data_IF_998757805916
#
_entry.id   IF_998757805916
#
_cell.length_a   1.000
_cell.length_b   1.000
_cell.length_c   1.000
_cell.angle_alpha   90.00
_cell.angle_beta   90.00
_cell.angle_gamma   90.00
#
_symmetry.space_group_name_H-M   'P 1'
#
loop_
_entity.id
_entity.type
_entity.pdbx_description
1 polymer ?
#
# COMPACT_ATOMS: atom_id res chain seq x y z
N UNK A 1 21.60 26.37 63.36
CA UNK A 1 21.04 27.21 62.48
C UNK A 1 21.75 27.40 61.18
N UNK A 2 22.99 27.29 61.10
CA UNK A 2 24.31 27.44 60.09
C UNK A 2 23.93 25.86 59.22
N UNK A 3 23.57 24.62 59.27
CA UNK A 3 23.70 23.46 59.00
C UNK A 3 22.33 23.09 58.04
N UNK A 4 21.51 23.83 58.78
CA UNK A 4 20.10 23.98 57.76
C UNK A 4 19.95 25.03 56.70
N UNK A 5 20.54 25.74 56.84
CA UNK A 5 21.03 26.97 55.59
C UNK A 5 22.02 26.33 54.24
N UNK A 6 22.93 25.69 54.87
CA UNK A 6 23.34 24.85 54.19
C UNK A 6 22.91 23.45 53.12
N UNK A 7 22.14 22.89 53.56
CA UNK A 7 21.70 22.03 53.27
C UNK A 7 20.20 22.34 51.92
N UNK A 8 19.69 23.56 52.14
CA UNK A 8 18.84 24.42 51.48
C UNK A 8 19.37 24.77 50.29
N UNK A 9 20.74 24.91 50.09
CA UNK A 9 21.60 26.01 49.39
C UNK A 9 21.78 24.68 48.24
N UNK A 10 22.15 23.44 48.87
CA UNK A 10 22.79 22.38 47.91
C UNK A 10 21.27 21.64 47.19
N UNK A 11 20.36 21.70 48.03
CA UNK A 11 18.48 21.14 46.90
C UNK A 11 18.46 22.33 46.21
N UNK A 12 18.60 23.74 46.16
CA UNK A 12 18.62 24.62 45.21
C UNK A 12 19.37 25.02 43.55
N UNK A 13 20.31 23.84 43.96
CA UNK A 13 21.25 23.10 42.52
C UNK A 13 20.87 22.44 41.70
N UNK A 14 20.06 21.58 42.40
CA UNK A 14 19.62 20.63 41.14
C UNK A 14 18.11 20.51 40.66
N UNK A 15 18.29 21.87 40.03
CA UNK A 15 16.88 21.96 39.07
C UNK A 15 17.68 21.65 37.68
N UNK A 16 17.58 20.58 37.17
CA UNK A 16 18.17 20.36 35.80
C UNK A 16 16.75 20.39 34.62
N UNK A 17 17.63 22.14 34.06
CA UNK A 17 16.20 22.15 33.73
C UNK A 17 16.53 21.59 31.76
N UNK A 18 15.54 20.35 32.07
CA UNK A 18 15.28 19.44 30.72
C UNK A 18 15.41 20.87 29.92
N UNK A 19 16.50 21.17 28.90
CA UNK A 19 16.24 21.87 27.70
C UNK A 19 15.56 20.89 26.75
N UNK A 20 14.13 21.08 26.59
CA UNK A 20 13.26 20.47 25.36
C UNK A 20 13.73 20.49 24.03
N UNK A 21 15.01 21.66 23.88
CA UNK A 21 15.24 21.94 22.67
C UNK A 21 16.83 22.17 22.46
N UNK A 22 17.38 21.75 21.84
CA UNK A 22 18.87 21.93 21.64
C UNK A 22 19.02 23.32 20.80
N UNK A 23 20.45 24.05 21.51
CA UNK A 23 20.91 25.25 21.23
C UNK A 23 21.96 25.19 20.42
N UNK A 24 22.12 25.81 19.24
CA UNK A 24 23.21 25.96 18.83
C UNK A 24 23.44 26.87 17.75
N UNK A 25 24.82 27.70 17.81
CA UNK A 25 25.16 29.15 16.86
C UNK A 25 25.60 28.35 15.67
N UNK A 26 25.03 28.82 14.63
CA UNK A 26 25.87 28.08 13.15
C UNK A 26 25.97 29.53 12.42
N UNK A 27 26.69 29.67 11.67
CA UNK A 27 27.36 30.77 10.59
C UNK A 27 26.74 30.38 8.95
N UNK A 28 25.72 31.14 8.90
CA UNK A 28 25.36 31.51 7.48
C UNK A 28 25.33 32.64 6.88
N UNK A 29 25.98 32.45 5.57
CA UNK A 29 26.53 34.04 4.83
C UNK A 29 26.93 34.89 5.89
N UNK A 30 27.98 34.53 6.49
CA UNK A 30 28.83 35.15 7.11
C UNK A 30 28.14 36.06 8.57
N UNK A 31 26.67 35.79 8.87
CA UNK A 31 26.23 35.50 10.61
C UNK A 31 25.92 34.87 11.52
N UNK A 32 26.23 35.20 12.33
CA UNK A 32 25.48 33.65 13.73
C UNK A 32 24.19 34.19 13.65
N UNK A 33 23.73 33.07 13.71
CA UNK A 33 22.49 32.51 13.50
C UNK A 33 22.49 30.91 14.30
N UNK A 34 21.21 31.58 15.69
CA UNK A 34 20.86 29.88 16.54
C UNK A 34 19.85 29.44 16.11
N UNK A 35 20.54 28.04 15.85
CA UNK A 35 19.44 26.97 15.64
C UNK A 35 19.05 26.49 16.73
N UNK A 36 17.75 26.17 17.25
CA UNK A 36 17.07 25.93 17.94
C UNK A 36 16.06 24.85 17.71
N UNK A 37 16.58 23.32 18.20
CA UNK A 37 15.82 22.18 17.37
C UNK A 37 15.46 21.03 18.53
N UNK A 38 14.24 20.63 17.99
CA UNK A 38 13.80 19.42 18.73
C UNK A 38 12.46 18.80 18.14
N UNK A 39 11.91 18.43 18.74
CA UNK A 39 10.26 18.25 18.32
C UNK A 39 9.41 19.03 18.91
N UNK A 40 8.52 18.81 17.94
CA UNK A 40 7.56 20.56 18.11
C UNK A 40 6.39 20.14 19.07
N UNK A 41 6.22 18.72 19.62
CA UNK A 41 5.54 18.05 20.94
C UNK A 41 6.35 17.47 21.57
N UNK A 42 6.57 17.68 22.92
CA UNK A 42 7.61 16.58 24.16
C UNK A 42 6.94 16.35 25.08
N UNK A 43 6.93 15.13 26.16
CA UNK A 43 7.25 14.26 25.26
C UNK A 43 6.98 13.54 23.62
N UNK A 44 8.05 13.33 22.93
CA UNK A 44 7.80 12.53 22.22
C UNK A 44 7.23 11.23 22.15
N UNK A 45 5.96 10.26 21.43
CA UNK A 45 5.83 8.63 21.44
C UNK A 45 6.40 8.26 20.38
N UNK A 46 6.46 6.61 20.31
CA UNK A 46 6.46 6.05 19.31
C UNK A 46 5.10 5.88 18.59
N UNK A 47 4.83 6.06 17.68
CA UNK A 47 3.24 5.76 16.46
C UNK A 47 2.33 6.94 16.93
N UNK A 48 2.67 8.11 17.61
CA UNK A 48 1.98 9.27 17.73
C UNK A 48 2.41 10.18 16.80
N UNK A 49 1.83 10.50 15.94
CA UNK A 49 1.87 11.90 14.42
C UNK A 49 2.75 13.18 15.45
N UNK A 50 4.17 13.44 15.12
CA UNK A 50 4.98 14.68 15.52
C UNK A 50 5.41 14.93 14.07
N UNK A 51 6.25 16.29 14.66
CA UNK A 51 7.09 17.30 13.80
C UNK A 51 8.29 17.19 14.24
N UNK A 52 9.24 17.13 13.24
CA UNK A 52 10.48 17.99 13.69
C UNK A 52 10.95 19.41 14.00
N UNK A 53 11.24 19.84 14.76
CA UNK A 53 10.76 21.72 15.09
C UNK A 53 12.47 21.89 14.42
N UNK A 54 12.60 23.69 14.19
CA UNK A 54 13.81 24.13 13.79
C UNK A 54 13.11 25.74 14.00
N UNK A 55 13.99 25.95 14.41
CA UNK A 55 13.96 27.76 14.99
C UNK A 55 15.24 27.98 14.64
N UNK A 56 14.98 29.42 14.18
CA UNK A 56 16.38 29.79 13.51
C UNK A 56 16.12 31.06 13.80
N UNK A 57 16.59 32.27 14.30
CA UNK A 57 17.25 33.42 14.96
C UNK A 57 18.97 33.73 14.80
N UNK A 58 18.61 35.16 14.10
CA UNK A 58 20.22 35.73 13.65
C UNK A 58 20.15 36.70 15.13
N UNK A 59 21.60 36.44 15.58
CA UNK A 59 21.60 37.44 16.57
C UNK A 59 22.04 38.72 15.45
N UNK A 60 21.56 39.74 16.30
CA UNK A 60 21.75 41.31 15.49
C UNK A 60 22.41 42.25 16.78
N UNK A 61 23.44 42.64 16.54
CA UNK A 61 24.54 43.67 17.23
C UNK A 61 23.46 44.87 17.34
N UNK A 62 22.46 45.42 18.25
CA UNK A 62 22.20 46.71 18.01
C UNK A 62 23.80 47.81 18.94
N UNK A 63 24.76 48.60 17.64
CA UNK A 63 24.99 49.59 17.97
C UNK A 63 24.43 50.85 18.21
N UNK A 64 23.72 51.05 19.55
CA UNK A 64 23.46 52.30 20.01
C UNK A 64 24.49 53.21 19.84
N UNK A 65 24.74 54.73 19.26
CA UNK A 65 25.58 55.68 19.54
C UNK A 65 24.95 56.34 20.82
N UNK A 66 25.01 56.00 21.61
CA UNK A 66 25.51 56.68 23.43
C UNK A 66 25.08 55.85 24.43
N UNK A 67 26.57 56.03 25.07
CA UNK A 67 26.26 55.92 26.75
C UNK A 67 26.17 54.26 27.02
N UNK A 68 27.13 53.50 26.83
CA UNK A 68 27.83 52.99 28.44
C UNK A 68 26.82 51.85 28.63
N UNK A 69 25.90 51.01 27.81
CA UNK A 69 25.75 49.72 28.28
C UNK A 69 26.20 48.56 27.34
N UNK A 70 26.60 47.76 27.71
CA UNK A 70 27.23 46.26 26.46
C UNK A 70 25.51 46.25 25.65
N UNK A 71 26.13 46.15 24.53
CA UNK A 71 25.08 45.99 23.14
C UNK A 71 24.02 44.69 23.53
N UNK A 72 22.82 44.83 23.88
CA UNK A 72 21.76 43.46 24.00
C UNK A 72 21.47 43.08 22.39
N UNK A 73 22.08 41.84 22.61
CA UNK A 73 22.16 41.19 20.93
C UNK A 73 20.40 41.06 21.00
N UNK A 74 19.62 41.59 19.84
CA UNK A 74 18.82 41.35 19.36
C UNK A 74 18.81 40.41 18.35
N UNK A 75 17.37 39.19 19.17
CA UNK A 75 17.07 37.99 17.70
C UNK A 75 15.96 38.36 17.15
N UNK A 76 16.62 38.06 15.58
CA UNK A 76 15.21 38.59 14.69
C UNK A 76 15.56 37.04 13.74
N UNK A 77 14.18 36.77 13.61
CA UNK A 77 13.68 35.44 12.47
C UNK A 77 14.46 35.49 11.65
N UNK A 78 14.98 34.49 10.82
CA UNK A 78 15.20 34.27 9.69
C UNK A 78 14.17 33.77 8.73
N UNK A 79 13.58 34.23 8.04
CA UNK A 79 12.76 33.50 6.92
C UNK A 79 13.55 33.08 5.73
N UNK A 80 12.60 31.63 5.39
CA UNK A 80 12.44 31.92 3.85
C UNK A 80 13.92 30.12 3.43
N UNK A 81 13.96 29.78 4.92
CA UNK A 81 15.21 28.83 5.03
C UNK A 81 14.58 27.15 4.45
N UNK A 82 12.98 27.24 4.22
CA UNK A 82 12.31 26.00 3.96
C UNK A 82 12.66 25.63 2.44
N UNK A 83 13.05 26.81 1.53
CA UNK A 83 13.43 26.35 -0.11
C UNK A 83 15.13 26.20 0.18
N UNK A 84 15.81 25.86 1.08
CA UNK A 84 17.42 25.66 0.79
C UNK A 84 17.70 25.09 2.15
N UNK A 85 17.11 24.53 2.98
CA UNK A 85 17.39 23.26 3.83
C UNK A 85 16.39 22.63 3.50
N UNK A 86 16.57 21.17 3.52
CA UNK A 86 16.38 19.57 4.54
C UNK A 86 16.65 19.23 5.36
N UNK A 87 15.80 18.22 6.27
CA UNK A 87 16.23 17.47 7.51
C UNK A 87 16.15 15.84 7.17
N UNK A 88 17.29 15.25 7.28
CA UNK A 88 17.61 13.70 6.98
C UNK A 88 17.14 13.49 8.75
N UNK A 89 16.09 12.94 8.77
CA UNK A 89 15.80 12.21 10.19
C UNK A 89 16.19 10.20 10.07
N UNK A 90 17.48 9.92 11.29
CA UNK A 90 17.94 8.55 11.26
C UNK A 90 17.44 7.70 12.65
N UNK A 91 17.20 6.42 12.00
CA UNK A 91 17.25 5.90 13.64
C UNK A 91 17.62 4.16 13.00
N UNK A 92 18.33 3.63 14.22
CA UNK A 92 18.33 2.52 13.95
C UNK A 92 19.16 2.11 12.69
N UNK A 93 19.96 2.52 12.05
CA UNK A 93 20.63 2.41 10.71
C UNK A 93 19.56 2.40 9.71
N UNK A 94 18.51 3.64 9.41
CA UNK A 94 17.81 3.70 8.89
C UNK A 94 17.39 5.48 8.94
N UNK A 95 17.33 6.25 7.39
CA UNK A 95 16.93 7.42 7.14
C UNK A 95 16.03 7.85 6.14
N UNK A 96 15.20 8.81 6.44
CA UNK A 96 14.45 9.73 5.50
C UNK A 96 15.01 11.21 5.47
N UNK A 97 14.46 11.55 4.24
CA UNK A 97 15.00 12.83 3.86
C UNK A 97 13.59 13.82 4.02
N UNK A 98 13.49 14.80 4.39
CA UNK A 98 12.13 15.22 4.77
C UNK A 98 12.33 16.89 4.54
N UNK A 99 11.04 17.24 3.77
CA UNK A 99 11.36 19.04 3.34
C UNK A 99 10.75 19.62 4.39
N UNK A 100 11.13 20.76 5.04
CA UNK A 100 10.82 21.66 5.79
C UNK A 100 9.58 22.40 5.21
N UNK A 101 8.58 22.88 6.10
CA UNK A 101 7.69 23.95 5.78
C UNK A 101 7.90 24.99 7.18
N UNK A 102 7.62 26.45 6.38
CA UNK A 102 7.12 26.96 7.67
C UNK A 102 5.94 26.98 8.67
N UNK A 103 6.08 27.62 9.39
CA UNK A 103 4.65 27.43 10.86
C UNK A 103 4.14 28.53 10.19
N UNK A 104 2.91 28.96 10.26
CA UNK A 104 2.03 29.91 9.54
C UNK A 104 1.56 30.90 11.14
N UNK A 105 2.00 32.04 11.26
CA UNK A 105 2.24 32.91 12.25
C UNK A 105 3.05 33.12 12.98
N UNK A 106 4.46 32.23 13.17
CA UNK A 106 5.40 32.06 13.53
C UNK A 106 6.89 32.10 12.89
N UNK A 107 7.13 33.13 12.81
CA UNK A 107 8.25 33.63 11.63
C UNK A 107 9.35 33.14 12.32
N UNK A 108 10.68 32.15 11.67
CA UNK A 108 11.45 31.65 11.76
C UNK A 108 11.46 30.23 12.70
N UNK A 109 10.51 29.77 12.42
CA UNK A 109 10.02 28.38 12.95
C UNK A 109 9.42 27.41 11.39
N UNK A 110 10.13 26.45 11.32
CA UNK A 110 10.38 25.20 10.10
C UNK A 110 9.76 24.03 10.59
N UNK A 111 9.50 23.55 10.12
CA UNK A 111 8.76 21.79 10.86
C UNK A 111 8.80 20.80 9.93
N UNK A 112 9.26 19.63 9.71
CA UNK A 112 8.67 18.43 8.73
C UNK A 112 8.01 17.47 9.65
N UNK A 113 6.86 17.27 8.90
CA UNK A 113 6.37 16.20 9.77
C UNK A 113 6.60 14.57 9.60
N UNK A 114 6.67 13.92 11.19
CA UNK A 114 6.74 12.69 10.50
C UNK A 114 5.83 11.57 11.84
N UNK A 115 6.03 10.16 11.80
CA UNK A 115 5.39 9.58 12.56
C UNK A 115 6.55 8.62 13.44
N UNK A 116 7.29 8.70 14.18
CA UNK A 116 8.66 8.17 14.69
C UNK A 116 8.09 6.45 15.16
N UNK A 117 8.03 5.97 14.53
CA UNK A 117 7.67 4.40 14.88
C UNK A 117 8.42 3.53 15.57
N UNK A 118 9.44 3.58 15.79
CA UNK A 118 10.31 2.79 17.01
C UNK A 118 11.02 4.01 18.10
N UNK A 119 10.93 3.38 19.52
CA UNK A 119 11.72 4.29 20.61
C UNK A 119 12.89 4.58 20.85
N UNK A 120 13.17 4.78 21.39
CA UNK A 120 15.01 5.40 21.13
C UNK A 120 15.68 6.44 20.49
N UNK A 121 16.90 6.71 20.23
CA UNK A 121 17.87 7.33 19.57
C UNK A 121 17.60 8.10 18.46
N UNK A 122 17.06 9.23 17.78
CA UNK A 122 16.42 10.17 16.27
C UNK A 122 17.77 11.35 16.55
N UNK A 123 18.16 11.00 15.19
CA UNK A 123 19.32 12.03 14.27
C UNK A 123 18.99 13.09 13.51
N UNK A 124 18.86 14.08 13.77
CA UNK A 124 18.92 15.38 12.63
C UNK A 124 19.66 15.96 11.94
N UNK A 125 19.82 15.82 10.84
CA UNK A 125 20.68 16.48 9.81
C UNK A 125 20.06 18.04 9.16
N UNK A 126 20.34 18.50 9.33
CA UNK A 126 19.85 19.90 9.16
C UNK A 126 21.06 20.09 7.39
N UNK A 127 20.29 19.53 6.34
CA UNK A 127 21.66 20.33 5.26
C UNK A 127 21.23 21.16 4.07
N UNK A 128 21.83 21.69 3.50
CA UNK A 128 21.69 22.53 1.86
C UNK A 128 22.51 23.51 1.86
N UNK A 129 22.12 24.47 0.88
CA UNK A 129 22.77 25.99 0.69
C UNK A 129 22.14 26.70 0.95
N UNK A 130 22.08 28.00 1.42
CA UNK A 130 22.00 29.34 1.67
C UNK A 130 22.62 30.42 1.57
N UNK A 131 22.48 31.10 0.41
CA UNK A 131 23.02 32.14 -0.49
C UNK A 131 24.60 31.92 -0.17
N UNK A 132 24.84 30.75 -0.95
CA UNK A 132 26.09 30.16 -1.44
C UNK A 132 26.78 29.34 0.13
N UNK A 133 26.02 29.65 1.21
CA UNK A 133 26.93 29.15 2.28
C UNK A 133 26.33 27.26 2.76
N UNK A 134 27.00 26.54 2.76
CA UNK A 134 26.90 25.13 3.05
C UNK A 134 26.28 25.09 4.25
N UNK A 135 25.44 24.39 4.78
CA UNK A 135 24.93 24.22 6.08
C UNK A 135 24.64 22.39 6.19
N UNK A 136 25.36 21.98 7.18
CA UNK A 136 25.17 20.35 7.68
C UNK A 136 25.71 20.40 9.31
N UNK A 137 24.44 20.12 10.36
CA UNK A 137 24.16 20.64 11.65
C UNK A 137 23.39 19.70 11.80
N UNK A 138 23.85 18.65 12.33
CA UNK A 138 24.09 17.11 12.92
C UNK A 138 23.15 17.58 14.56
N UNK A 139 21.44 17.37 14.59
CA UNK A 139 21.69 16.93 15.90
C UNK A 139 21.40 15.53 16.54
N UNK A 140 20.97 15.39 17.61
CA UNK A 140 20.83 13.80 18.40
C UNK A 140 20.06 14.20 19.70
N UNK A 141 19.26 13.26 19.87
CA UNK A 141 18.36 13.49 21.46
C UNK A 141 19.09 12.52 22.27
N UNK A 142 20.50 13.30 22.58
CA UNK A 142 21.41 12.49 23.86
C UNK A 142 20.57 13.73 24.90
N UNK A 143 21.59 13.03 26.21
CA UNK A 143 21.45 14.10 27.32
C UNK A 143 22.10 15.66 27.60
N UNK A 144 20.86 16.42 27.66
CA UNK A 144 21.08 17.61 27.72
C UNK A 144 20.90 18.80 26.18
N UNK A 145 20.03 17.56 25.18
CA UNK A 145 19.56 18.20 24.37
C UNK A 145 17.97 18.05 23.73
N UNK A 146 17.40 17.49 22.94
CA UNK A 146 15.83 17.38 22.94
C UNK A 146 15.48 16.22 23.62
N UNK A 147 14.14 15.26 23.52
CA UNK A 147 13.58 14.65 24.25
C UNK A 147 13.76 13.09 22.88
N UNK A 148 14.20 12.04 23.19
CA UNK A 148 14.42 10.90 22.66
C UNK A 148 12.62 10.41 22.46
N UNK A 149 12.40 9.73 21.76
CA UNK A 149 11.13 8.78 21.07
C UNK A 149 10.91 7.64 22.46
N UNK A 150 9.93 7.98 22.99
CA UNK A 150 9.69 7.18 24.44
C UNK A 150 8.69 5.64 24.08
N UNK A 151 8.79 4.50 24.24
CA UNK A 151 7.55 3.97 23.96
C UNK A 151 5.80 4.45 24.31
N UNK A 152 5.41 4.37 23.63
CA UNK A 152 3.89 4.58 23.54
C UNK A 152 2.98 4.22 25.09
N UNK A 153 3.34 2.57 25.53
CA UNK A 153 2.67 1.74 26.75
C UNK A 153 3.32 2.90 27.68
N UNK A 154 3.92 3.75 27.96
CA UNK A 154 4.62 5.06 29.03
C UNK A 154 3.12 6.02 29.39
N UNK A 155 2.56 5.89 28.68
CA UNK A 155 1.22 7.17 28.78
C UNK A 155 -0.19 6.06 28.77
N UNK A 156 -0.32 4.60 28.20
CA UNK A 156 -1.32 4.39 27.94
C UNK A 156 -2.05 3.58 29.62
N UNK A 157 -3.37 3.67 29.46
CA UNK A 157 -4.29 3.58 30.56
C UNK A 157 -5.52 2.82 30.20
N UNK A 158 -6.01 1.71 30.45
CA UNK A 158 -4.99 1.00 31.24
C UNK A 158 -3.85 0.28 30.67
N UNK A 159 -3.23 -0.01 31.39
CA UNK A 159 -1.75 -0.68 30.14
C UNK A 159 -1.41 -1.74 29.60
N UNK A 160 -2.24 -1.55 28.29
CA UNK A 160 -2.18 -2.88 27.31
C UNK A 160 -1.16 -3.52 27.62
N UNK A 161 -1.13 -4.38 28.44
CA UNK A 161 -0.02 -6.26 28.12
C UNK A 161 -0.54 -6.53 27.59
N UNK A 162 -0.43 -6.28 25.70
CA UNK A 162 -0.23 -7.32 24.93
C UNK A 162 0.22 -8.43 25.29
N UNK A 163 0.06 -9.92 25.99
CA UNK A 163 0.83 -10.99 26.16
C UNK A 163 1.64 -11.61 24.98
N UNK A 164 2.68 -11.41 24.76
CA UNK A 164 3.64 -11.78 23.85
C UNK A 164 2.93 -13.60 23.30
N UNK A 165 2.99 -13.92 24.28
CA UNK A 165 1.73 -15.28 24.28
C UNK A 165 0.80 -15.26 23.61
N UNK A 166 -0.11 -14.66 23.64
CA UNK A 166 -1.43 -14.42 22.65
C UNK A 166 -1.32 -13.72 21.15
N UNK A 167 -0.33 -13.14 21.17
CA UNK A 167 -0.22 -12.89 19.44
C UNK A 167 0.42 -13.78 19.04
N UNK A 168 1.61 -14.79 19.34
CA UNK A 168 2.24 -16.14 18.93
C UNK A 168 1.20 -16.91 19.01
N UNK A 169 0.29 -17.19 19.78
CA UNK A 169 -1.40 -18.26 19.75
C UNK A 169 -2.01 -17.71 18.44
N UNK A 170 -2.21 -16.44 18.71
CA UNK A 170 -3.29 -16.01 17.84
C UNK A 170 -2.42 -16.09 15.98
N UNK A 171 -1.08 -15.55 15.57
CA UNK A 171 -0.29 -16.52 14.88
C UNK A 171 -0.58 -17.57 14.22
N UNK A 172 0.03 -18.41 15.24
CA UNK A 172 0.08 -20.48 14.90
C UNK A 172 -1.30 -20.61 14.66
N UNK A 173 -2.71 -20.32 15.63
CA UNK A 173 -4.00 -20.22 15.21
C UNK A 173 -4.37 -19.76 13.48
N UNK A 174 -3.66 -18.46 13.17
CA UNK A 174 -3.83 -18.10 11.58
C UNK A 174 -3.09 -19.44 10.69
N UNK A 175 -1.72 -19.67 11.33
CA UNK A 175 -1.16 -20.12 10.24
C UNK A 175 -1.45 -21.69 9.77
N UNK A 176 -2.06 -22.21 11.22
CA UNK A 176 -2.75 -23.48 10.81
C UNK A 176 -3.93 -23.61 9.96
N UNK A 177 -4.62 -22.42 10.36
CA UNK A 177 -6.08 -22.05 9.52
C UNK A 177 -6.13 -22.04 7.71
N UNK A 178 -4.31 -21.20 7.76
CA UNK A 178 -3.97 -20.75 6.05
C UNK A 178 -3.80 -22.40 5.76
N UNK A 179 -2.72 -23.31 6.43
CA UNK A 179 -2.38 -24.58 6.04
C UNK A 179 -3.75 -25.46 5.52
N UNK A 180 -4.85 -25.39 6.22
CA UNK A 180 -5.94 -25.92 5.90
C UNK A 180 -6.67 -25.47 4.97
N UNK A 181 -6.87 -24.22 4.46
CA UNK A 181 -7.32 -23.49 3.45
C UNK A 181 -6.38 -24.04 1.84
N UNK A 182 -5.42 -23.95 2.15
CA UNK A 182 -4.29 -24.19 0.93
C UNK A 182 -4.68 -25.66 0.81
N UNK A 183 -4.48 -26.82 1.73
CA UNK A 183 -5.11 -28.49 1.96
C UNK A 183 -6.37 -28.42 0.75
N UNK A 184 -7.00 -27.38 0.94
CA UNK A 184 -9.02 -27.83 0.97
C UNK A 184 -9.10 -27.07 -1.03
N UNK A 185 -8.16 -26.28 -1.00
CA UNK A 185 -7.71 -25.58 -2.50
C UNK A 185 -7.19 -26.34 -3.67
N UNK A 186 -5.90 -27.40 -2.71
CA UNK A 186 -5.52 -28.28 -3.24
C UNK A 186 -6.63 -29.02 -4.08
N UNK A 187 -7.69 -29.57 -2.93
CA UNK A 187 -8.58 -30.99 -3.61
C UNK A 187 -9.48 -30.04 -4.50
N UNK A 188 -9.89 -28.80 -4.50
CA UNK A 188 -10.62 -28.44 -5.58
C UNK A 188 -10.33 -28.18 -6.84
N UNK A 189 -8.99 -27.73 -7.06
CA UNK A 189 -7.81 -27.82 -8.04
C UNK A 189 -8.20 -29.37 -8.74
N UNK A 190 -8.13 -30.33 -8.14
CA UNK A 190 -8.39 -31.47 -8.18
C UNK A 190 -9.70 -32.17 -8.60
N UNK A 191 -10.66 -31.56 -8.19
CA UNK A 191 -12.50 -31.97 -8.72
C UNK A 191 -12.12 -31.15 -9.49
N UNK A 192 -11.71 -29.69 -9.97
CA UNK A 192 -11.90 -29.52 -11.26
C UNK A 192 -11.26 -30.13 -12.65
N UNK A 193 -9.90 -30.43 -12.45
CA UNK A 193 -9.36 -31.15 -12.75
C UNK A 193 -10.34 -32.68 -13.59
N UNK A 194 -10.82 -33.36 -12.69
CA UNK A 194 -11.59 -34.25 -13.27
C UNK A 194 -12.83 -34.11 -13.95
N UNK A 195 -13.73 -32.69 -13.67
CA UNK A 195 -14.78 -32.39 -14.35
C UNK A 195 -14.70 -31.75 -15.50
N UNK A 196 -13.06 -31.36 -16.21
CA UNK A 196 -13.04 -30.98 -16.94
C UNK A 196 -12.98 -31.84 -17.69
N UNK A 197 -12.39 -33.38 -17.16
CA UNK A 197 -12.00 -34.38 -18.02
C UNK A 197 -13.36 -35.41 -18.57
N UNK A 198 -14.42 -34.75 -17.31
CA UNK A 198 -15.83 -35.44 -17.81
C UNK A 198 -16.20 -34.94 -18.62
N UNK A 199 -16.24 -33.44 -18.81
CA UNK A 199 -16.80 -32.71 -19.97
C UNK A 199 -16.20 -32.98 -21.32
N UNK A 200 -14.96 -32.98 -21.27
CA UNK A 200 -14.12 -33.06 -22.44
C UNK A 200 -15.01 -35.10 -22.98
N UNK A 201 -14.44 -35.81 -22.46
CA UNK A 201 -15.59 -37.00 -22.44
C UNK A 201 -17.34 -37.23 -23.10
N UNK A 202 -17.55 -36.13 -22.38
CA UNK A 202 -19.49 -35.79 -22.93
C UNK A 202 -18.94 -35.42 -23.80
N UNK A 203 -18.08 -34.43 -24.44
CA UNK A 203 -18.00 -33.79 -25.81
C UNK A 203 -18.06 -34.68 -26.80
N UNK A 204 -17.49 -35.81 -26.32
CA UNK A 204 -16.99 -36.87 -27.41
C UNK A 204 -18.22 -37.88 -27.76
N UNK A 205 -19.00 -37.91 -26.58
CA UNK A 205 -20.10 -38.40 -26.77
C UNK A 205 -21.29 -37.78 -27.72
N UNK A 206 -21.43 -36.84 -27.27
CA UNK A 206 -22.21 -35.76 -27.72
C UNK A 206 -22.12 -35.69 -29.59
N UNK A 207 -20.74 -35.54 -29.91
CA UNK A 207 -20.34 -35.30 -31.22
C UNK A 207 -20.73 -36.79 -32.10
N UNK A 208 -20.55 -38.11 -31.19
CA UNK A 208 -20.68 -39.33 -31.59
C UNK A 208 -22.53 -39.69 -32.24
N UNK A 209 -23.30 -39.18 -31.23
CA UNK A 209 -24.69 -39.19 -31.28
C UNK A 209 -25.11 -37.91 -32.38
N UNK A 210 -24.08 -36.95 -32.28
CA UNK A 210 -24.33 -35.96 -33.40
C UNK A 210 -24.53 -36.53 -34.87
N UNK A 211 -23.54 -37.32 -34.74
CA UNK A 211 -22.96 -37.72 -36.10
C UNK A 211 -24.00 -39.72 -36.63
N UNK A 212 -24.22 -39.97 -35.16
CA UNK A 212 -25.64 -40.97 -35.36
C UNK A 212 -27.40 -40.36 -36.32
N UNK A 213 -27.17 -39.33 -35.67
CA UNK A 213 -28.18 -38.82 -36.16
C UNK A 213 -28.51 -38.21 -36.92
N UNK A 214 -27.14 -38.00 -37.51
CA UNK A 214 -26.87 -37.36 -39.64
C UNK A 214 -27.32 -38.68 -40.62
N UNK A 215 -26.46 -39.56 -39.56
CA UNK A 215 -26.80 -40.77 -40.34
C UNK A 215 -28.08 -41.72 -40.42
N UNK A 216 -28.81 -41.63 -39.38
CA UNK A 216 -30.40 -41.77 -39.32
C UNK A 216 -31.05 -40.88 -40.28
N UNK A 217 -31.15 -39.73 -40.51
CA UNK A 217 -31.76 -38.54 -41.18
C UNK A 217 -31.62 -39.40 -42.81
N UNK A 218 -30.00 -38.90 -42.90
CA UNK A 218 -29.44 -40.12 -44.25
C UNK A 218 -30.44 -41.11 -44.79
N UNK A 219 -30.25 -41.94 -44.21
CA UNK A 219 -31.13 -43.35 -43.87
C UNK A 219 -32.06 -42.89 -44.53
N UNK A 220 -33.21 -42.22 -43.56
CA UNK A 220 -34.82 -41.88 -43.95
C UNK A 220 -34.82 -41.05 -45.11
N UNK A 221 -34.05 -40.20 -45.40
CA UNK A 221 -34.10 -39.90 -47.15
C UNK A 221 -34.17 -40.86 -47.97
N UNK A 222 -32.53 -41.92 -48.08
CA UNK A 222 -32.39 -42.88 -48.68
C UNK A 222 -34.02 -44.08 -49.15
N UNK A 223 -34.40 -44.09 -47.61
CA UNK A 223 -35.50 -45.29 -47.34
C UNK A 223 -36.54 -44.37 -48.28
N UNK A 224 -37.16 -43.19 -48.24
CA UNK A 224 -38.27 -42.20 -48.95
C UNK A 224 -37.70 -42.35 -50.42
N UNK A 225 -37.11 -42.11 -50.63
CA UNK A 225 -36.42 -42.12 -52.24
C UNK A 225 -36.65 -43.48 -52.61
N UNK A 226 -35.81 -44.59 -51.97
CA UNK A 226 -36.61 -45.85 -53.01
C UNK A 226 -37.86 -46.09 -52.73
N UNK A 227 -39.05 -45.65 -51.81
CA UNK A 227 -39.99 -46.01 -51.61
C UNK A 227 -40.66 -45.33 -52.44
N UNK A 228 -40.66 -44.35 -53.11
CA UNK A 228 -40.80 -43.07 -53.94
C UNK A 228 -40.48 -43.77 -55.46
N UNK A 229 -39.37 -44.47 -55.62
CA UNK A 229 -39.02 -45.50 -56.69
C UNK A 229 -40.01 -46.64 -57.16
N UNK A 230 -39.64 -47.13 -55.85
CA UNK A 230 -40.51 -48.18 -56.42
C UNK A 230 -42.28 -48.18 -56.60
N UNK A 231 -42.77 -47.11 -55.97
CA UNK A 231 -44.28 -46.70 -56.52
C UNK A 231 -44.28 -46.38 -58.16
N UNK A 232 -43.22 -45.74 -58.51
CA UNK A 232 -43.40 -45.30 -59.42
C UNK A 232 -43.25 -46.07 -60.55
N UNK A 233 -42.15 -47.21 -60.19
CA UNK A 233 -42.47 -48.62 -61.14
C UNK A 233 -43.52 -49.44 -60.90
N UNK A 234 -43.98 -49.20 -59.91
CA UNK A 234 -46.05 -49.85 -59.60
C UNK A 234 -46.65 -49.54 -60.44
N UNK A 235 -46.54 -47.97 -60.15
CA UNK A 235 -47.81 -47.42 -61.18
C UNK A 235 -47.34 -47.17 -62.62
N UNK A 236 -45.76 -47.09 -62.84
CA UNK A 236 -45.25 -47.33 -64.18
C UNK A 236 -45.60 -48.65 -65.11
N UNK A 237 -45.99 -49.83 -64.37
CA UNK A 237 -46.09 -51.07 -64.72
C UNK A 237 -47.34 -51.01 -64.28
N UNK A 238 -47.98 -50.69 -63.67
CA UNK A 238 -49.69 -51.47 -63.67
C UNK A 238 -50.59 -50.43 -65.11
N UNK A 239 -49.61 -49.36 -65.55
CA UNK A 239 -50.26 -48.08 -66.50
C UNK A 239 -49.32 -49.18 -67.61
N UNK A 240 -48.60 -49.54 -68.10
CA UNK A 240 -48.49 -49.88 -69.16
C UNK A 240 -49.06 -51.30 -69.37
N UNK A 241 -49.17 -52.15 -68.38
CA UNK A 241 -50.31 -53.62 -67.87
C UNK A 241 -51.33 -52.95 -68.85
N UNK A 242 -52.48 -51.88 -68.37
CA UNK A 242 -53.44 -51.70 -68.76
C UNK A 242 -53.34 -51.07 -70.29
N UNK A 243 -52.85 -49.92 -70.82
CA UNK A 243 -52.22 -50.02 -72.15
C UNK A 243 -52.20 -51.06 -73.09
N UNK A 244 -51.46 -51.98 -72.91
CA UNK A 244 -51.29 -53.52 -73.19
C UNK A 244 -52.33 -54.22 -72.89
N UNK A 245 -53.20 -54.48 -72.74
CA UNK A 245 -54.47 -54.94 -72.38
C UNK A 245 -55.78 -54.69 -73.53
N UNK A 246 -55.38 -53.15 -73.32
CA UNK A 246 -56.76 -52.08 -73.99
C UNK A 246 -55.74 -52.33 -75.79
N UNK A 247 -54.45 -52.30 -75.99
CA UNK A 247 -54.03 -52.47 -77.13
C UNK A 247 -54.32 -54.28 -77.97
N UNK A 248 -54.29 -55.08 -77.09
CA UNK A 248 -54.66 -56.46 -77.45
C UNK A 248 -55.81 -56.79 -77.74
N UNK A 249 -56.66 -56.16 -76.47
CA UNK A 249 -58.12 -56.10 -76.22
C UNK A 249 -58.73 -55.09 -78.00
N UNK A 250 -58.62 -54.28 -78.45
CA UNK A 250 -58.34 -53.29 -80.13
C UNK A 250 -57.89 -54.64 -81.08
N UNK A 251 -57.17 -55.11 -81.14
CA UNK A 251 -56.68 -56.04 -81.83
C UNK A 251 -57.27 -57.57 -82.35
N UNK A 252 -58.10 -57.75 -81.01
CA UNK A 252 -59.07 -58.73 -81.41
C UNK A 252 -60.29 -58.73 -82.19
N UNK A 253 -60.62 -57.85 -81.67
CA UNK A 253 -62.10 -56.61 -82.45
C UNK A 253 -61.68 -56.02 -83.84
N UNK A 254 -60.24 -55.71 -84.62
CA UNK A 254 -59.74 -55.46 -86.16
C UNK A 254 -60.06 -56.72 -86.45
N UNK A 255 -60.24 -58.07 -86.10
CA UNK A 255 -60.00 -59.33 -87.02
C UNK A 255 -60.75 -59.16 -87.95
N UNK A 256 -60.76 -58.72 -89.27
CA UNK A 256 -61.82 -59.32 -90.37
C UNK A 256 -61.81 -60.31 -90.46
N UNK A 257 -63.36 -60.86 -90.55
CA UNK A 257 -63.68 -62.18 -90.69
C UNK A 257 -63.33 -62.40 -92.61
#
# INVERSE_FOLDING_TARGET
MGVLLAATLLLAMAVDYAAAHERRHVKIGGREVEFIVGWDIEPTYAGVPNKVSLRVLALVEEHEHGHGHAGESRKVPVLGLEKYLKVEVSTGGKSIILNLRRVWGDPGHYVADIVPTVPGVYVFRFFGNVNGTEVNEVFDCSEGHFNCVEPLSKIMFPEVTQPTDDLQRTLAEFIKHHEEIMKDHERLMKDHEQIAKRLDQLSVVVDSVAKMHEQMMNTDTRLESSINSVSAIAYGGLGAGIIGLIVAVMSLIRRPR
#
